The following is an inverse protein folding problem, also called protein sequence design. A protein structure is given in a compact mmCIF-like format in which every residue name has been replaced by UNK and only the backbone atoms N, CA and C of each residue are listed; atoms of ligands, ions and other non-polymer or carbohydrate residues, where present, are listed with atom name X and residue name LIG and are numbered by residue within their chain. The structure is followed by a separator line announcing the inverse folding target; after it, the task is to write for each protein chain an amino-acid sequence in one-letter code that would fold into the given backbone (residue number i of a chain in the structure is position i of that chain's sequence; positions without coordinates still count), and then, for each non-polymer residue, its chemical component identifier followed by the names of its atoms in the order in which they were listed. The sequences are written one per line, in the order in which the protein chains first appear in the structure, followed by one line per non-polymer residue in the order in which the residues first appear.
data_IF_191884028512
#
_entry.id   IF_191884028512
#
_cell.length_a   1.000
_cell.length_b   1.000
_cell.length_c   1.000
_cell.angle_alpha   90.00
_cell.angle_beta   90.00
_cell.angle_gamma   90.00
#
_symmetry.space_group_name_H-M   'P 1'
#
loop_
_entity.id
_entity.type
_entity.pdbx_description
1 polymer ?
#
# COMPACT_ATOMS: atom_id res chain seq x y z
N UNK A 1 7.41 -49.51 49.21
CA UNK A 1 6.90 -48.27 49.19
C UNK A 1 7.61 -46.88 48.28
N UNK A 2 8.71 -46.97 48.13
CA UNK A 2 9.11 -45.65 47.16
C UNK A 2 9.07 -46.09 45.87
N UNK A 3 8.97 -47.40 45.11
CA UNK A 3 8.45 -47.45 43.74
C UNK A 3 7.33 -46.96 43.17
N UNK A 4 6.30 -47.49 44.29
CA UNK A 4 4.89 -47.20 43.89
C UNK A 4 4.67 -45.38 44.22
N UNK A 5 5.34 -45.23 45.35
CA UNK A 5 5.46 -43.34 45.21
C UNK A 5 5.86 -42.67 44.40
N UNK A 6 7.18 -43.29 43.20
CA UNK A 6 7.63 -43.09 42.44
C UNK A 6 6.86 -43.06 40.80
N UNK A 7 5.71 -43.97 40.89
CA UNK A 7 4.87 -44.25 39.89
C UNK A 7 3.64 -43.52 40.04
N UNK A 8 3.20 -43.32 40.93
CA UNK A 8 1.94 -42.62 41.47
C UNK A 8 2.21 -41.01 41.16
N UNK A 9 3.66 -40.62 41.65
CA UNK A 9 3.85 -39.00 41.16
C UNK A 9 3.96 -38.96 39.82
N UNK A 10 4.69 -39.74 39.24
CA UNK A 10 5.06 -40.15 37.49
C UNK A 10 3.51 -39.99 37.02
N UNK A 11 2.35 -40.55 36.94
CA UNK A 11 1.38 -40.56 36.64
C UNK A 11 0.61 -39.26 36.79
N UNK A 12 0.56 -38.99 38.07
CA UNK A 12 0.39 -37.87 38.58
C UNK A 12 0.69 -36.43 37.70
N UNK A 13 1.80 -36.34 37.70
CA UNK A 13 2.52 -35.21 36.91
C UNK A 13 2.22 -35.57 35.21
N UNK A 14 2.31 -36.52 34.93
CA UNK A 14 1.82 -37.04 33.23
C UNK A 14 0.02 -37.15 32.94
N UNK A 15 -0.39 -36.65 34.19
CA UNK A 15 -1.91 -36.53 33.99
C UNK A 15 -2.22 -35.06 33.80
N UNK A 16 -1.70 -34.36 34.73
CA UNK A 16 -1.54 -33.10 35.26
C UNK A 16 -0.90 -32.29 33.77
N UNK A 17 -0.02 -32.74 33.17
CA UNK A 17 0.50 -32.05 32.16
C UNK A 17 0.13 -31.95 30.82
N UNK A 18 -1.53 -33.49 30.44
CA UNK A 18 -2.31 -33.62 29.84
C UNK A 18 -3.25 -32.52 30.25
N UNK A 19 -3.89 -32.54 31.15
CA UNK A 19 -5.12 -31.45 31.73
C UNK A 19 -4.77 -30.28 31.40
N UNK A 20 -3.68 -29.99 31.37
CA UNK A 20 -2.99 -28.01 31.36
C UNK A 20 -3.05 -27.85 30.12
N UNK A 21 -3.21 -29.09 28.96
CA UNK A 21 -3.21 -28.63 27.73
C UNK A 21 -4.87 -28.39 27.24
N UNK A 22 -5.36 -29.34 27.81
CA UNK A 22 -6.88 -29.11 27.56
C UNK A 22 -7.96 -27.87 27.92
N UNK A 23 -7.16 -27.30 28.99
CA UNK A 23 -7.59 -26.48 29.91
C UNK A 23 -8.14 -25.21 28.89
N UNK A 24 -9.47 -24.89 28.79
CA UNK A 24 -9.76 -23.53 28.28
C UNK A 24 -8.93 -22.30 28.70
N UNK A 25 -8.76 -21.40 27.53
CA UNK A 25 -8.18 -20.32 27.77
C UNK A 25 -9.46 -19.27 28.92
N UNK A 26 -9.04 -18.44 29.67
CA UNK A 26 -10.38 -17.80 30.15
C UNK A 26 -10.84 -16.39 29.66
N UNK A 27 -10.96 -16.54 28.38
CA UNK A 27 -11.86 -15.50 27.33
C UNK A 27 -13.12 -15.75 27.42
N UNK A 28 -13.43 -14.98 27.45
CA UNK A 28 -14.92 -14.10 27.35
C UNK A 28 -15.36 -14.19 26.23
N UNK A 29 -14.55 -13.18 25.02
CA UNK A 29 -15.06 -12.66 24.25
C UNK A 29 -13.52 -12.86 22.80
N UNK A 30 -13.62 -12.67 21.60
CA UNK A 30 -12.13 -12.51 20.77
C UNK A 30 -11.52 -11.70 21.30
N UNK A 31 -10.42 -11.52 21.99
CA UNK A 31 -9.31 -11.02 21.93
C UNK A 31 -7.97 -11.42 21.00
N UNK A 32 -7.30 -10.35 21.11
CA UNK A 32 -5.84 -10.60 20.59
C UNK A 32 -4.89 -10.80 21.38
N UNK A 33 -3.87 -11.39 21.33
CA UNK A 33 -2.68 -11.86 22.24
C UNK A 33 -1.59 -11.13 21.59
N UNK A 34 -0.94 -10.04 22.04
CA UNK A 34 0.16 -9.62 21.55
C UNK A 34 1.65 -10.58 21.84
N UNK A 35 2.08 -11.21 20.93
CA UNK A 35 3.72 -11.74 21.31
C UNK A 35 4.66 -10.95 20.90
N UNK A 36 5.24 -10.01 21.55
CA UNK A 36 6.43 -8.78 21.37
C UNK A 36 7.57 -10.01 21.07
N UNK A 37 8.55 -8.88 20.05
CA UNK A 37 9.87 -9.16 19.24
C UNK A 37 10.53 -9.32 20.57
N UNK A 38 11.03 -10.76 20.54
CA UNK A 38 12.32 -11.44 21.43
C UNK A 38 11.71 -11.73 22.79
N UNK A 39 10.52 -12.10 22.98
CA UNK A 39 9.40 -12.68 23.86
C UNK A 39 9.97 -14.09 23.82
N UNK A 40 9.80 -14.82 25.13
CA UNK A 40 10.42 -16.46 25.24
C UNK A 40 8.85 -17.20 25.49
N UNK A 41 8.48 -17.88 25.32
CA UNK A 41 7.44 -18.94 25.49
C UNK A 41 7.15 -19.08 27.13
N UNK A 42 8.19 -19.06 28.17
CA UNK A 42 8.23 -19.30 29.41
C UNK A 42 7.87 -17.76 29.95
N UNK A 43 8.08 -16.62 29.34
CA UNK A 43 7.52 -15.29 29.80
C UNK A 43 5.78 -15.04 29.11
N UNK A 44 5.41 -15.37 28.31
CA UNK A 44 4.43 -15.81 27.68
C UNK A 44 3.52 -16.19 28.74
N UNK A 45 3.64 -17.52 28.98
CA UNK A 45 2.95 -18.26 30.03
C UNK A 45 3.01 -17.82 31.40
N UNK A 46 3.79 -17.04 32.00
CA UNK A 46 3.70 -15.77 33.46
C UNK A 46 2.79 -14.66 32.67
N UNK A 47 3.35 -14.00 31.64
CA UNK A 47 2.19 -12.88 31.85
C UNK A 47 0.81 -13.32 31.52
N UNK A 48 0.42 -14.38 30.11
CA UNK A 48 -1.27 -15.30 30.31
C UNK A 48 -1.65 -15.35 32.02
N UNK A 49 -0.81 -15.71 33.19
CA UNK A 49 -1.30 -16.17 33.60
C UNK A 49 -1.33 -15.20 34.54
N UNK A 50 -0.78 -14.30 34.62
CA UNK A 50 -0.79 -12.99 35.55
C UNK A 50 -1.76 -12.15 34.71
N UNK A 51 -2.14 -11.96 33.78
CA UNK A 51 -3.48 -11.72 33.16
C UNK A 51 -4.45 -12.68 33.23
N UNK A 52 -4.80 -13.73 33.80
CA UNK A 52 -5.98 -14.11 34.36
C UNK A 52 -6.04 -15.35 33.15
N UNK A 53 -5.81 -15.09 31.99
CA UNK A 53 -5.65 -15.92 30.61
C UNK A 53 -5.62 -17.60 30.77
N UNK A 54 -4.75 -17.99 31.57
CA UNK A 54 -4.58 -19.82 31.88
C UNK A 54 -3.97 -20.19 33.35
N UNK A 55 -3.87 -21.22 33.70
CA UNK A 55 -3.59 -21.57 35.42
C UNK A 55 -2.21 -22.26 34.54
N UNK A 56 -1.44 -22.39 36.01
CA UNK A 56 -0.50 -23.82 36.03
C UNK A 56 0.55 -23.23 34.81
N UNK A 57 0.98 -22.32 34.58
CA UNK A 57 1.93 -21.46 33.93
C UNK A 57 3.44 -22.18 34.01
N UNK A 58 3.41 -22.80 35.24
CA UNK A 58 4.93 -24.03 35.49
C UNK A 58 4.49 -25.07 34.89
N UNK A 59 3.51 -25.73 34.96
CA UNK A 59 3.52 -27.36 34.09
C UNK A 59 3.42 -26.75 32.53
N UNK A 60 2.83 -26.17 32.11
CA UNK A 60 2.92 -25.67 30.72
C UNK A 60 4.35 -25.36 30.15
N UNK A 61 5.39 -24.45 30.92
CA UNK A 61 6.61 -23.98 30.64
C UNK A 61 7.50 -25.78 30.86
N UNK A 62 6.93 -26.89 31.54
CA UNK A 62 7.84 -27.83 31.97
C UNK A 62 7.72 -29.14 30.25
N UNK A 63 6.23 -28.79 30.18
CA UNK A 63 5.80 -29.49 28.69
C UNK A 63 6.36 -28.35 27.37
N UNK A 64 6.64 -27.44 27.53
CA UNK A 64 7.10 -27.10 26.69
C UNK A 64 8.29 -27.19 26.48
N UNK A 65 9.23 -27.33 27.21
CA UNK A 65 10.89 -27.64 27.34
C UNK A 65 10.89 -28.71 26.96
N UNK A 66 9.76 -29.74 26.87
CA UNK A 66 10.42 -31.65 26.80
C UNK A 66 9.44 -31.98 25.72
N UNK A 67 8.13 -30.94 25.03
CA UNK A 67 8.15 -31.69 24.10
C UNK A 67 8.07 -30.34 22.60
N UNK A 68 8.33 -29.39 22.77
CA UNK A 68 8.03 -27.94 22.03
C UNK A 68 9.95 -27.68 21.53
N UNK A 69 10.95 -28.45 22.50
CA UNK A 69 11.98 -27.93 22.21
C UNK A 69 12.69 -27.71 20.76
N UNK A 70 12.67 -26.77 20.02
CA UNK A 70 12.78 -26.12 18.86
C UNK A 70 12.15 -25.68 18.25
N UNK A 71 10.57 -25.63 18.91
CA UNK A 71 9.70 -24.87 18.54
C UNK A 71 10.06 -22.76 18.48
N UNK A 72 9.71 -22.02 17.33
CA UNK A 72 10.14 -21.17 17.55
C UNK A 72 8.66 -20.38 17.86
N UNK A 73 8.60 -19.21 18.91
CA UNK A 73 7.54 -18.39 19.15
C UNK A 73 7.42 -17.22 17.73
N UNK A 74 6.48 -17.30 16.97
CA UNK A 74 6.58 -15.92 16.23
C UNK A 74 5.98 -14.66 16.93
N UNK A 75 6.66 -13.43 16.61
CA UNK A 75 6.25 -12.54 16.84
C UNK A 75 4.83 -11.87 15.91
N UNK A 76 4.06 -11.35 16.62
CA UNK A 76 2.91 -10.86 16.38
C UNK A 76 1.60 -10.62 17.21
N UNK A 77 0.58 -10.65 16.08
CA UNK A 77 -0.77 -10.87 17.38
C UNK A 77 -1.37 -12.03 17.24
N UNK A 78 -1.89 -13.40 17.88
CA UNK A 78 -2.63 -13.90 17.98
C UNK A 78 -4.33 -14.33 18.23
N UNK A 79 -4.67 -14.45 17.59
CA UNK A 79 -6.49 -14.69 18.20
C UNK A 79 -6.92 -15.46 18.74
N UNK A 80 -7.35 -15.00 19.85
CA UNK A 80 -8.04 -15.90 21.22
C UNK A 80 -9.44 -15.93 20.99
N UNK A 81 -10.08 -17.31 20.47
CA UNK A 81 -11.53 -17.20 20.91
C UNK A 81 -11.98 -17.84 21.95
N UNK A 82 -13.14 -17.79 22.27
CA UNK A 82 -13.66 -18.23 23.32
C UNK A 82 -13.35 -19.98 23.21
N UNK A 83 -13.13 -20.53 24.51
CA UNK A 83 -13.26 -22.02 24.85
C UNK A 83 -11.94 -22.77 23.75
N UNK A 84 -11.52 -21.13 23.02
CA UNK A 84 -9.68 -22.08 23.02
C UNK A 84 -9.17 -23.00 23.63
N UNK A 85 -8.46 -24.06 23.57
CA UNK A 85 -7.57 -24.41 24.80
C UNK A 85 -6.40 -24.07 24.23
N UNK A 86 -5.39 -24.28 25.33
CA UNK A 86 -3.97 -24.11 25.49
C UNK A 86 -3.00 -24.80 24.48
N UNK A 87 -3.70 -25.95 24.19
CA UNK A 87 -3.46 -26.96 22.72
C UNK A 87 -3.43 -26.56 21.63
N UNK A 88 -4.53 -25.99 21.68
CA UNK A 88 -4.98 -24.96 20.16
C UNK A 88 -4.20 -23.93 20.01
N UNK A 89 -3.72 -23.40 21.11
CA UNK A 89 -2.86 -22.19 20.91
C UNK A 89 -1.89 -22.74 20.87
N UNK A 90 -1.22 -23.32 21.42
CA UNK A 90 0.46 -24.08 21.03
C UNK A 90 0.22 -24.30 19.66
N UNK A 91 -0.42 -24.75 19.03
CA UNK A 91 -0.81 -25.40 17.64
C UNK A 91 -0.75 -24.34 16.83
N UNK A 92 -1.21 -22.94 17.22
CA UNK A 92 -1.05 -21.70 16.57
C UNK A 92 -0.14 -21.08 16.82
N UNK A 93 0.57 -20.99 17.99
CA UNK A 93 1.96 -20.79 17.85
C UNK A 93 2.88 -21.56 16.72
N UNK A 94 2.82 -22.60 16.71
CA UNK A 94 3.48 -23.68 16.21
C UNK A 94 3.17 -23.78 14.68
N UNK A 95 2.41 -23.25 14.27
CA UNK A 95 1.89 -22.63 12.62
C UNK A 95 2.69 -21.72 12.19
N UNK A 96 2.62 -20.69 13.59
CA UNK A 96 2.68 -18.89 13.06
C UNK A 96 1.37 -18.37 12.72
N UNK A 97 0.26 -18.85 13.10
CA UNK A 97 -1.12 -18.31 12.74
C UNK A 97 -0.92 -16.72 13.60
N UNK A 98 -0.37 -16.12 12.82
CA UNK A 98 -0.09 -14.45 13.58
C UNK A 98 -1.32 -13.81 12.16
N UNK A 99 -2.03 -13.17 12.95
CA UNK A 99 -2.66 -12.18 12.76
C UNK A 99 -1.71 -11.31 11.62
N UNK A 100 -2.34 -11.08 10.26
CA UNK A 100 -1.99 -10.49 9.11
C UNK A 100 -2.28 -8.96 9.23
N UNK A 101 -1.95 -7.91 8.57
CA UNK A 101 -2.04 -6.67 7.91
C UNK A 101 -1.78 -6.46 6.72
N UNK A 102 -1.94 -5.58 6.20
CA UNK A 102 -1.72 -5.08 4.44
C UNK A 102 -1.57 -3.61 4.99
N UNK A 103 -0.03 -3.36 4.00
CA UNK A 103 -0.15 -1.58 3.59
C UNK A 103 0.15 -1.93 2.01
N UNK A 104 -0.39 -1.19 1.25
CA UNK A 104 -0.75 -0.85 0.01
C UNK A 104 0.20 0.41 -0.42
N UNK A 105 1.18 0.04 -1.19
CA UNK A 105 1.71 1.18 -2.13
C UNK A 105 1.69 1.25 -3.32
N UNK A 106 1.02 2.59 -3.92
CA UNK A 106 0.72 2.82 -4.79
C UNK A 106 1.24 3.08 -6.19
N UNK A 107 1.04 2.72 -7.02
CA UNK A 107 1.86 3.18 -7.88
C UNK A 107 1.67 4.97 -8.33
N UNK A 108 2.99 5.40 -8.71
CA UNK A 108 2.93 6.94 -9.23
C UNK A 108 3.06 7.89 -7.83
N UNK A 109 2.91 7.29 -6.59
CA UNK A 109 3.75 7.71 -5.21
C UNK A 109 5.08 7.94 -5.40
N UNK A 110 5.28 9.25 -4.71
CA UNK A 110 6.36 10.01 -4.27
C UNK A 110 6.55 9.44 -3.41
N UNK A 111 8.27 9.25 -2.85
CA UNK A 111 8.86 8.78 -1.61
C UNK A 111 8.32 9.41 -0.32
N UNK A 112 7.88 10.40 -0.32
CA UNK A 112 6.99 10.92 0.01
C UNK A 112 5.76 10.73 1.24
N UNK A 113 4.51 10.35 -0.19
CA UNK A 113 3.60 9.78 -0.15
C UNK A 113 4.11 8.24 0.50
N UNK A 114 4.91 7.45 0.18
CA UNK A 114 5.38 6.05 0.94
C UNK A 114 5.85 6.50 2.02
N UNK A 115 6.36 7.23 2.09
CA UNK A 115 6.88 7.34 4.10
C UNK A 115 5.59 7.89 4.72
N UNK A 116 4.77 8.91 4.48
CA UNK A 116 3.30 9.13 4.91
C UNK A 116 2.51 7.90 5.03
N UNK A 117 2.19 7.30 4.06
CA UNK A 117 1.59 5.92 4.45
C UNK A 117 1.98 5.07 5.36
N UNK A 118 3.11 4.73 5.51
CA UNK A 118 3.84 3.95 6.44
C UNK A 118 4.18 4.53 7.84
N UNK A 119 4.08 5.92 8.04
CA UNK A 119 3.82 6.31 9.40
C UNK A 119 2.51 6.50 9.64
N UNK A 120 1.24 5.87 9.26
CA UNK A 120 -0.21 6.15 9.40
C UNK A 120 -0.49 4.73 10.12
N UNK A 121 0.47 3.70 9.89
CA UNK A 121 0.06 2.17 9.87
C UNK A 121 -0.13 1.90 11.51
N UNK A 122 -0.44 1.83 12.13
CA UNK A 122 -0.19 2.01 13.89
C UNK A 122 0.12 0.31 14.34
N UNK A 123 0.29 -0.26 13.66
CA UNK A 123 0.46 -1.74 13.66
C UNK A 123 2.70 -1.73 13.34
N UNK A 124 2.79 -1.39 12.32
CA UNK A 124 4.17 -0.97 12.31
C UNK A 124 4.96 -0.60 13.26
N UNK A 125 5.85 -1.03 13.38
CA UNK A 125 6.87 -0.54 14.30
C UNK A 125 7.73 0.68 13.62
N UNK A 126 7.23 1.84 13.97
CA UNK A 126 8.44 3.29 13.81
C UNK A 126 9.39 3.59 13.82
N UNK A 127 10.76 3.59 13.18
CA UNK A 127 11.86 3.74 13.42
C UNK A 127 12.83 4.88 12.81
N UNK A 128 11.85 5.51 11.70
CA UNK A 128 12.23 6.31 11.00
C UNK A 128 11.51 7.41 11.07
N UNK A 129 10.62 7.90 11.98
CA UNK A 129 10.61 9.01 12.47
C UNK A 129 11.39 10.31 12.42
N UNK A 130 11.33 11.11 11.77
CA UNK A 130 12.06 12.33 12.04
C UNK A 130 13.56 12.18 11.58
N UNK A 131 13.59 11.49 10.58
CA UNK A 131 14.83 10.67 10.00
C UNK A 131 14.80 11.65 8.46
N UNK A 132 15.78 12.47 8.14
CA UNK A 132 15.94 13.13 6.71
C UNK A 132 15.81 11.78 5.43
N UNK A 133 15.22 11.97 4.37
CA UNK A 133 15.42 10.91 3.47
C UNK A 133 17.10 9.89 3.37
N UNK A 134 17.70 10.96 3.26
CA UNK A 134 19.89 10.63 3.50
C UNK A 134 19.55 9.19 4.65
N UNK A 135 19.06 9.67 5.75
CA UNK A 135 19.43 8.86 6.56
C UNK A 135 18.47 7.56 6.94
N UNK A 136 17.46 7.69 6.26
CA UNK A 136 15.91 6.31 6.05
C UNK A 136 17.15 5.58 4.98
N UNK A 137 17.72 6.00 3.82
CA UNK A 137 18.58 5.21 3.24
C UNK A 137 19.66 4.71 3.77
N UNK A 138 20.22 5.64 4.42
CA UNK A 138 21.16 4.94 5.42
C UNK A 138 21.17 3.81 6.55
N UNK A 139 20.27 3.79 6.87
CA UNK A 139 19.73 2.99 7.66
C UNK A 139 18.92 1.76 7.22
N UNK A 140 18.96 1.50 5.80
CA UNK A 140 18.28 0.69 4.42
C UNK A 140 19.69 -0.01 4.07
N UNK A 141 20.91 0.44 4.63
CA UNK A 141 22.60 0.34 4.05
C UNK A 141 22.30 0.35 2.40
N UNK A 142 21.90 1.67 2.02
CA UNK A 142 21.55 2.04 0.71
C UNK A 142 22.54 3.64 0.54
N UNK A 143 23.31 4.03 1.30
CA UNK A 143 24.17 5.09 1.58
C UNK A 143 23.97 5.84 0.65
N UNK A 144 23.92 7.33 -0.06
CA UNK A 144 24.39 8.26 -0.84
C UNK A 144 23.62 7.57 -2.10
N UNK A 145 22.23 6.60 -2.46
CA UNK A 145 21.49 6.67 -3.06
C UNK A 145 20.23 7.32 -2.71
N UNK A 146 19.49 8.21 -3.56
CA UNK A 146 18.32 8.99 -3.49
C UNK A 146 16.82 7.72 -4.00
N UNK A 147 16.28 7.55 -2.51
CA UNK A 147 15.07 7.16 -2.52
C UNK A 147 14.22 7.41 -3.80
N UNK A 148 14.03 8.53 -4.52
CA UNK A 148 12.76 8.29 -5.59
C UNK A 148 12.46 7.26 -6.19
N UNK A 149 11.73 6.72 -6.59
CA UNK A 149 11.09 5.50 -7.28
C UNK A 149 11.91 4.24 -7.15
N UNK A 150 12.71 3.86 -5.82
CA UNK A 150 13.35 3.19 -5.41
C UNK A 150 12.66 1.65 -4.85
N UNK A 151 11.07 1.90 -4.42
CA UNK A 151 10.63 1.08 -3.65
C UNK A 151 9.46 0.83 -4.67
N UNK A 152 9.26 -0.85 -4.91
CA UNK A 152 7.89 -1.53 -5.61
C UNK A 152 6.75 -1.35 -5.47
N UNK A 153 5.91 -0.89 -6.15
CA UNK A 153 4.61 -0.30 -5.63
C UNK A 153 3.49 -1.98 -5.46
N UNK A 154 2.99 -2.41 -4.24
CA UNK A 154 2.44 -3.56 -4.29
C UNK A 154 1.81 -3.57 -2.78
N UNK A 155 0.85 -4.64 -2.71
CA UNK A 155 0.10 -4.90 -1.14
C UNK A 155 1.07 -5.67 -0.42
N UNK A 156 1.92 -5.11 1.02
CA UNK A 156 2.80 -5.68 1.76
C UNK A 156 2.08 -6.30 3.14
N UNK A 157 2.48 -7.50 3.10
CA UNK A 157 1.81 -8.03 4.41
C UNK A 157 2.86 -8.25 5.25
N UNK A 158 2.29 -8.18 6.44
CA UNK A 158 3.33 -8.15 7.89
C UNK A 158 2.26 -7.79 8.75
N UNK A 159 3.29 -8.29 9.93
CA UNK A 159 2.43 -8.69 11.53
C UNK A 159 3.11 -7.49 12.44
N UNK A 160 2.05 -7.30 13.56
CA UNK A 160 2.54 -6.37 14.42
C UNK A 160 4.01 -6.58 14.51
N UNK A 161 4.42 -5.05 15.29
CA UNK A 161 5.48 -5.78 15.61
C UNK A 161 6.84 -4.96 13.99
N UNK A 162 6.60 -5.89 13.05
CA UNK A 162 7.76 -5.19 11.99
C UNK A 162 7.79 -4.02 11.77
N UNK A 163 8.96 -3.66 11.53
CA UNK A 163 9.38 -2.58 11.51
C UNK A 163 9.58 -1.62 9.99
N UNK A 164 8.73 -0.66 9.78
CA UNK A 164 9.44 0.55 8.88
C UNK A 164 10.49 0.07 8.15
N UNK A 165 11.63 -0.16 8.62
CA UNK A 165 12.79 -0.62 7.94
C UNK A 165 12.81 -1.40 7.08
N UNK A 166 12.27 -2.93 7.54
CA UNK A 166 11.95 -4.33 6.95
C UNK A 166 11.04 -4.29 6.14
N UNK A 167 10.14 -3.58 6.20
CA UNK A 167 8.88 -2.72 5.33
C UNK A 167 9.46 -2.64 3.64
N UNK A 168 10.06 -1.43 4.00
CA UNK A 168 10.39 -0.27 3.24
C UNK A 168 11.86 -1.55 2.42
N UNK A 169 12.63 -2.56 3.20
CA UNK A 169 13.89 -3.10 2.67
C UNK A 169 13.20 -3.82 1.53
N UNK A 170 11.98 -4.59 2.38
CA UNK A 170 11.13 -6.08 0.93
C UNK A 170 10.74 -4.98 -0.07
N UNK A 171 10.17 -3.78 0.32
CA UNK A 171 10.05 -3.31 -0.95
C UNK A 171 11.03 -2.90 -1.96
N UNK A 172 12.01 -2.47 -1.49
CA UNK A 172 13.45 -1.97 -2.25
C UNK A 172 14.09 -3.50 -3.08
N UNK A 173 13.86 -4.69 -2.27
CA UNK A 173 14.56 -5.36 -3.02
C UNK A 173 13.29 -6.14 -4.05
N UNK A 174 12.35 -5.73 -3.69
CA UNK A 174 11.30 -6.10 -4.66
C UNK A 174 11.68 -5.57 -6.12
N UNK A 175 11.45 -4.23 -6.06
CA UNK A 175 12.27 -3.48 -7.22
C UNK A 175 13.35 -3.99 -8.22
N UNK A 176 14.50 -4.18 -7.03
CA UNK A 176 15.66 -4.90 -7.45
C UNK A 176 15.13 -5.65 -8.42
N UNK A 177 14.64 -6.67 -7.97
CA UNK A 177 14.09 -8.11 -8.72
C UNK A 177 13.46 -7.70 -9.72
N UNK A 178 12.53 -6.72 -10.01
CA UNK A 178 11.47 -6.91 -11.00
C UNK A 178 12.42 -6.31 -11.73
N UNK A 179 13.16 -4.96 -11.98
CA UNK A 179 13.68 -4.52 -12.54
C UNK A 179 14.80 -5.10 -12.90
N UNK A 180 15.70 -5.94 -12.45
CA UNK A 180 16.78 -7.16 -12.82
C UNK A 180 16.31 -7.71 -13.86
N UNK A 181 14.77 -8.74 -13.78
CA UNK A 181 14.08 -9.20 -14.51
C UNK A 181 13.56 -8.73 -16.52
N UNK A 182 12.56 -7.47 -15.96
CA UNK A 182 12.75 -6.63 -16.95
C UNK A 182 13.84 -6.01 -18.15
N UNK A 183 15.06 -5.75 -17.17
CA UNK A 183 15.96 -5.23 -18.24
C UNK A 183 16.99 -6.03 -18.57
N UNK A 184 16.54 -7.78 -18.65
CA UNK A 184 16.96 -9.29 -18.90
C UNK A 184 16.09 -9.31 -20.41
N UNK A 185 15.00 -8.96 -20.63
CA UNK A 185 14.19 -9.43 -21.32
C UNK A 185 13.56 -8.10 -21.98
N UNK A 186 14.89 -7.21 -22.31
CA UNK A 186 14.12 -5.56 -23.00
C UNK A 186 14.43 -6.05 -24.03
N UNK A 187 13.87 -4.43 -25.09
CA UNK A 187 14.06 -4.88 -26.38
C UNK A 187 15.46 -4.38 -27.20
N UNK A 188 16.09 -4.27 -27.63
CA UNK A 188 17.56 -4.17 -28.29
C UNK A 188 17.47 -2.73 -28.91
N UNK A 189 18.86 -2.11 -28.52
CA UNK A 189 19.12 -0.57 -29.19
C UNK A 189 18.68 0.52 -28.53
N UNK A 190 17.47 0.17 -26.97
CA UNK A 190 17.17 1.21 -25.78
C UNK A 190 18.03 2.24 -25.50
N UNK A 191 18.13 3.83 -25.58
CA UNK A 191 19.10 4.58 -25.53
C UNK A 191 19.08 5.01 -23.66
N UNK A 192 18.78 3.81 -23.31
CA UNK A 192 19.56 4.14 -21.90
C UNK A 192 20.74 3.36 -21.78
N UNK A 193 21.34 3.70 -20.51
CA UNK A 193 23.09 3.39 -20.11
C UNK A 193 22.53 2.46 -19.31
N UNK A 194 21.99 2.12 -18.38
CA UNK A 194 21.52 1.27 -17.67
C UNK A 194 20.33 0.58 -16.98
N UNK A 195 19.76 -0.01 -15.86
CA UNK A 195 18.66 0.24 -15.49
C UNK A 195 17.80 0.77 -15.04
N UNK A 196 18.97 1.92 -14.15
CA UNK A 196 18.66 3.14 -13.57
C UNK A 196 17.85 3.95 -14.57
N UNK A 197 18.50 4.54 -15.63
CA UNK A 197 17.83 5.12 -16.83
C UNK A 197 16.23 4.59 -17.11
N UNK A 198 16.06 2.98 -17.35
CA UNK A 198 15.09 2.86 -17.43
C UNK A 198 13.85 3.29 -16.67
N UNK A 199 14.30 2.82 -15.15
CA UNK A 199 13.13 3.39 -14.32
C UNK A 199 13.02 4.60 -14.01
N UNK A 200 14.09 5.90 -14.60
CA UNK A 200 14.02 7.00 -14.79
C UNK A 200 12.30 7.23 -15.90
N UNK A 201 12.71 6.57 -16.90
CA UNK A 201 11.72 6.66 -17.87
C UNK A 201 10.43 5.68 -17.80
N UNK A 202 10.57 4.72 -17.08
CA UNK A 202 9.16 4.42 -16.22
C UNK A 202 8.28 5.14 -16.10
N UNK A 203 8.93 6.37 -14.92
CA UNK A 203 8.39 7.06 -13.63
C UNK A 203 7.41 8.30 -14.92
N UNK A 204 8.32 8.70 -15.79
CA UNK A 204 7.50 9.74 -16.41
C UNK A 204 6.44 9.02 -16.81
N UNK A 205 6.56 7.93 -17.56
CA UNK A 205 5.27 6.99 -18.33
C UNK A 205 4.10 6.82 -17.43
N UNK A 206 4.92 6.40 -16.21
CA UNK A 206 3.24 6.34 -15.23
C UNK A 206 2.64 7.55 -14.61
N UNK A 207 3.68 8.56 -15.30
CA UNK A 207 3.09 9.79 -14.64
C UNK A 207 2.17 10.41 -15.39
N UNK A 208 2.29 9.98 -16.97
CA UNK A 208 1.74 10.35 -18.34
C UNK A 208 0.20 9.84 -18.46
N UNK A 209 -0.14 8.91 -17.76
CA UNK A 209 -1.36 7.70 -18.53
C UNK A 209 -1.06 6.57 -17.32
N UNK A 210 -2.96 6.71 -16.87
CA UNK A 210 -3.65 5.34 -15.98
C UNK A 210 -4.05 4.38 -17.26
N UNK A 211 -3.99 4.96 -18.52
CA UNK A 211 -4.40 3.64 -19.62
C UNK A 211 -3.08 2.93 -19.89
N UNK A 212 -3.64 1.26 -19.36
CA UNK A 212 -2.60 0.84 -19.65
C UNK A 212 -1.78 0.53 -21.09
N UNK A 213 -3.28 0.35 -21.98
CA UNK A 213 -2.96 0.42 -23.78
C UNK A 213 -2.21 1.38 -24.72
N UNK A 214 -1.74 2.77 -23.70
CA UNK A 214 -1.06 3.61 -24.31
C UNK A 214 0.63 3.42 -23.91
N UNK A 215 0.62 3.80 -22.93
CA UNK A 215 2.15 3.23 -22.13
C UNK A 215 3.07 3.06 -22.82
N UNK A 216 2.35 1.83 -23.25
CA UNK A 216 3.65 1.60 -24.90
C UNK A 216 3.83 2.68 -25.98
N UNK A 217 2.85 3.37 -26.21
CA UNK A 217 3.06 4.38 -27.26
C UNK A 217 3.39 5.41 -26.22
N UNK A 218 3.30 5.89 -25.31
CA UNK A 218 4.12 6.93 -24.74
C UNK A 218 5.10 6.93 -24.20
N UNK A 219 5.55 5.60 -23.93
CA UNK A 219 7.10 5.18 -24.22
C UNK A 219 7.89 5.78 -25.16
N UNK A 220 7.42 5.02 -26.47
CA UNK A 220 8.09 4.92 -27.21
C UNK A 220 7.91 6.34 -27.92
N UNK A 221 7.50 7.29 -27.53
CA UNK A 221 7.39 8.88 -28.44
C UNK A 221 8.92 9.32 -27.34
N UNK A 222 8.85 9.26 -25.77
CA UNK A 222 9.66 9.16 -25.09
C UNK A 222 11.14 9.02 -25.70
N UNK A 223 11.00 7.75 -25.83
CA UNK A 223 12.49 6.81 -26.79
C UNK A 223 12.99 7.49 -27.90
N UNK A 224 11.83 7.94 -29.22
CA UNK A 224 12.22 8.63 -29.77
C UNK A 224 12.79 9.51 -29.62
N UNK A 225 12.44 10.55 -29.09
CA UNK A 225 12.55 11.82 -28.79
C UNK A 225 14.11 11.95 -28.28
N UNK A 226 13.65 11.01 -27.27
CA UNK A 226 15.89 10.78 -26.53
C UNK A 226 16.60 10.47 -27.50
N UNK A 227 16.11 9.32 -28.79
CA UNK A 227 17.48 9.55 -29.61
C UNK A 227 17.21 10.52 -30.54
N UNK A 228 16.59 11.32 -31.10
CA UNK A 228 16.44 12.67 -31.40
C UNK A 228 17.49 13.98 -31.01
N UNK A 229 17.51 13.89 -29.62
CA UNK A 229 18.30 14.80 -28.90
C UNK A 229 16.59 15.64 -28.26
N UNK A 230 15.74 15.52 -28.54
CA UNK A 230 14.46 16.42 -28.39
C UNK A 230 14.17 16.24 -27.15
N UNK A 231 14.12 17.53 -26.69
CA UNK A 231 13.14 17.39 -25.11
C UNK A 231 11.76 16.84 -25.10
N UNK A 232 11.92 16.15 -23.76
CA UNK A 232 11.17 15.50 -23.28
C UNK A 232 9.46 15.74 -23.14
N UNK A 233 9.39 17.50 -22.80
CA UNK A 233 8.58 17.66 -22.32
C UNK A 233 7.20 17.67 -21.82
N UNK A 234 7.12 17.24 -20.78
CA UNK A 234 6.60 16.33 -20.26
C UNK A 234 6.25 17.06 -18.52
N UNK A 235 4.82 17.33 -18.20
CA UNK A 235 4.00 18.14 -17.38
C UNK A 235 4.37 17.57 -15.92
N UNK A 236 4.36 16.36 -15.41
CA UNK A 236 4.87 15.98 -14.51
C UNK A 236 6.19 16.02 -13.78
N UNK A 237 7.16 15.72 -14.75
CA UNK A 237 8.57 16.39 -14.20
C UNK A 237 8.51 18.00 -13.52
N UNK A 238 8.07 19.15 -14.45
CA UNK A 238 7.88 19.92 -14.32
C UNK A 238 6.99 20.00 -12.64
N UNK A 239 5.76 19.39 -12.48
CA UNK A 239 5.17 19.35 -11.41
C UNK A 239 6.09 18.55 -9.80
N UNK A 240 6.80 17.68 -10.13
CA UNK A 240 7.87 17.31 -9.04
C UNK A 240 9.11 17.98 -9.04
N UNK A 241 9.10 18.88 -10.31
CA UNK A 241 10.35 20.13 -9.78
C UNK A 241 10.19 21.43 -9.31
N UNK A 242 8.49 21.60 -9.15
CA UNK A 242 8.18 22.71 -8.27
C UNK A 242 7.81 22.06 -7.30
N UNK A 243 7.68 20.82 -6.49
CA UNK A 243 7.90 20.29 -5.42
C UNK A 243 6.07 21.33 -4.45
N UNK A 244 6.40 21.38 -3.66
CA UNK A 244 5.42 21.87 -2.89
C UNK A 244 4.92 23.13 -3.12
N UNK A 245 5.49 24.26 -4.37
CA UNK A 245 5.24 25.11 -4.97
C UNK A 245 3.61 24.97 -5.96
N UNK A 246 3.72 23.16 -6.04
CA UNK A 246 2.49 22.94 -6.96
C UNK A 246 1.36 23.32 -6.31
N UNK A 247 0.23 24.07 -7.13
CA UNK A 247 -1.01 23.94 -6.08
C UNK A 247 -2.40 23.43 -7.36
N UNK A 248 -2.15 22.23 -8.02
CA UNK A 248 -2.51 22.15 -8.79
C UNK A 248 -2.63 22.50 -10.43
N UNK A 249 -2.20 23.98 -10.93
CA UNK A 249 -1.95 24.33 -12.19
C UNK A 249 -0.35 24.65 -12.03
N UNK A 250 -0.52 24.30 -13.39
CA UNK A 250 0.97 24.65 -14.10
C UNK A 250 0.90 26.15 -15.26
N UNK A 251 1.66 26.91 -14.52
CA UNK A 251 1.46 28.31 -16.08
C UNK A 251 2.52 28.23 -16.84
N UNK A 252 2.35 29.15 -17.26
CA UNK A 252 3.49 29.23 -19.05
C UNK A 252 5.29 29.76 -17.87
N UNK A 253 5.11 30.14 -16.84
CA UNK A 253 6.06 30.72 -16.02
C UNK A 253 6.89 29.21 -15.86
N UNK A 254 6.32 28.68 -14.98
CA UNK A 254 6.47 27.36 -14.67
C UNK A 254 7.55 26.53 -15.64
N UNK A 255 6.63 26.10 -16.54
CA UNK A 255 7.09 25.70 -18.13
C UNK A 255 8.17 26.38 -18.59
N UNK A 256 8.96 27.09 -18.11
CA UNK A 256 10.00 28.10 -18.59
C UNK A 256 10.94 28.33 -17.51
N UNK A 257 10.81 27.86 -16.58
CA UNK A 257 11.10 28.13 -15.18
C UNK A 257 12.90 26.81 -15.09
N UNK A 258 13.83 27.21 -15.31
CA UNK A 258 14.62 25.63 -15.45
C UNK A 258 15.19 25.40 -14.09
N UNK A 259 14.85 24.21 -13.62
CA UNK A 259 15.38 23.30 -12.98
C UNK A 259 15.76 21.64 -12.95
N UNK A 260 16.66 21.27 -12.26
CA UNK A 260 16.84 19.78 -13.39
C UNK A 260 15.83 18.95 -13.46
N UNK A 261 14.79 19.67 -13.44
CA UNK A 261 13.57 18.05 -13.62
C UNK A 261 12.92 18.97 -14.66
N UNK A 262 13.05 19.86 -15.22
CA UNK A 262 11.99 20.37 -16.15
C UNK A 262 12.47 20.29 -17.91
N UNK A 263 12.20 19.04 -18.03
CA UNK A 263 12.48 18.69 -19.39
C UNK A 263 11.61 19.47 -20.33
N UNK A 264 10.86 20.85 -20.32
CA UNK A 264 11.09 21.82 -21.09
C UNK A 264 12.33 22.67 -21.36
N UNK A 265 13.21 22.51 -20.33
CA UNK A 265 13.99 23.74 -20.04
C UNK A 265 15.20 22.87 -20.41
N UNK A 266 15.51 21.38 -20.13
CA UNK A 266 16.59 20.47 -20.63
C UNK A 266 16.63 19.71 -21.61
N UNK A 267 17.82 18.71 -22.56
CA UNK A 267 17.35 18.03 -23.30
C UNK A 267 17.23 16.42 -22.35
N UNK A 268 17.19 15.41 -22.63
CA UNK A 268 17.09 14.26 -21.89
C UNK A 268 16.60 13.16 -20.36
N UNK A 269 17.10 12.63 -19.95
CA UNK A 269 16.31 12.13 -18.46
C UNK A 269 16.42 13.27 -17.25
N UNK A 270 15.62 13.34 -16.41
CA UNK A 270 15.89 14.01 -15.11
C UNK A 270 16.52 13.31 -14.29
N UNK A 271 17.10 13.89 -13.32
CA UNK A 271 18.18 13.17 -12.28
C UNK A 271 17.90 11.51 -11.71
N UNK A 272 16.82 12.09 -11.43
CA UNK A 272 16.03 10.95 -10.81
C UNK A 272 14.64 10.43 -11.37
N UNK A 273 13.53 9.27 -10.98
CA UNK A 273 12.77 9.02 -11.28
C UNK A 273 11.44 9.63 -10.68
N UNK A 274 10.31 10.22 -10.58
CA UNK A 274 9.51 10.90 -9.99
C UNK A 274 8.44 10.35 -8.98
N UNK A 275 8.14 9.68 -9.15
CA UNK A 275 7.12 8.69 -8.69
C UNK A 275 8.29 6.63 -8.59
N UNK A 276 7.69 6.04 -7.48
CA UNK A 276 7.51 4.78 -7.73
C UNK A 276 6.45 3.85 -8.36
N UNK A 277 6.86 3.24 -9.21
CA UNK A 277 6.54 2.65 -10.38
C UNK A 277 6.00 1.19 -10.57
N UNK A 278 4.90 1.31 -11.12
CA UNK A 278 4.56 -0.58 -11.72
C UNK A 278 5.08 -1.34 -12.33
N UNK A 279 5.28 -2.53 -12.14
CA UNK A 279 5.79 -3.49 -13.38
C UNK A 279 5.67 -3.04 -14.67
N UNK A 280 4.11 -2.83 -15.26
CA UNK A 280 3.63 -2.06 -16.43
C UNK A 280 4.25 -1.11 -17.06
N UNK A 281 4.70 -0.13 -16.01
CA UNK A 281 5.16 1.22 -16.68
C UNK A 281 6.61 0.86 -16.86
N UNK A 282 7.11 -0.39 -16.53
CA UNK A 282 8.75 -0.50 -16.25
C UNK A 282 9.02 -0.92 -17.34
N UNK A 283 7.58 -2.68 -18.08
CA UNK A 283 8.07 -2.87 -19.18
C UNK A 283 7.81 -2.09 -20.46
N UNK A 284 6.46 -1.17 -20.59
CA UNK A 284 7.35 -0.42 -21.25
C UNK A 284 7.62 0.50 -22.02
N UNK A 285 8.70 1.21 -20.48
CA UNK A 285 10.23 1.97 -20.84
C UNK A 285 10.85 1.10 -21.41
N UNK A 286 10.80 -0.13 -21.42
CA UNK A 286 11.71 -1.53 -21.93
C UNK A 286 11.44 -2.29 -22.88
N UNK A 287 10.06 -1.82 -23.73
CA UNK A 287 9.32 -3.01 -24.72
C UNK A 287 8.61 -1.30 -25.21
N UNK A 288 8.93 -0.38 -25.52
CA UNK A 288 8.26 0.57 -25.84
C UNK A 288 7.84 0.05 -27.29
N UNK A 289 6.56 0.68 -27.70
CA UNK A 289 5.88 0.44 -29.12
C UNK A 289 6.20 0.95 -30.04
N UNK A 290 6.63 0.13 -30.74
CA UNK A 290 7.00 0.63 -32.55
C UNK A 290 6.33 1.83 -33.21
N UNK A 291 6.45 3.13 -34.08
CA UNK A 291 6.03 3.82 -34.63
C UNK A 291 7.31 5.06 -34.91
N UNK A 292 6.26 6.13 -35.73
CA UNK A 292 7.26 7.40 -35.58
C UNK A 292 6.97 8.60 -35.06
N UNK A 293 5.55 8.51 -33.92
CA UNK A 293 4.99 9.52 -33.43
C UNK A 293 5.98 10.27 -32.60
N UNK A 294 6.14 11.34 -32.40
CA UNK A 294 7.16 12.53 -31.54
C UNK A 294 6.23 13.03 -30.45
N UNK A 295 5.09 12.72 -30.94
CA UNK A 295 4.31 13.79 -29.78
C UNK A 295 2.89 13.13 -29.45
N UNK A 296 2.05 13.53 -28.76
CA UNK A 296 1.11 13.30 -27.76
C UNK A 296 0.16 14.43 -27.38
N UNK A 297 -1.48 14.14 -27.58
CA UNK A 297 -1.79 15.24 -26.77
C UNK A 297 -3.59 14.88 -25.90
N UNK A 298 -3.69 14.94 -24.67
CA UNK A 298 -4.71 14.19 -24.12
C UNK A 298 -6.20 14.77 -24.89
N UNK A 299 -6.72 13.57 -24.83
CA UNK A 299 -8.49 14.22 -25.58
C UNK A 299 -9.50 14.29 -24.51
N UNK A 300 -9.03 14.64 -23.43
CA UNK A 300 -10.13 15.16 -21.79
C UNK A 300 -10.65 14.08 -21.74
N UNK A 301 -11.08 12.19 -22.15
CA UNK A 301 -11.22 11.62 -21.54
C UNK A 301 -10.13 10.65 -20.89
N UNK A 302 -8.99 10.90 -21.30
CA UNK A 302 -8.03 9.93 -20.32
C UNK A 302 -7.33 9.24 -21.45
N UNK A 303 -7.51 9.32 -23.19
CA UNK A 303 -6.40 9.26 -23.75
C UNK A 303 -5.98 10.05 -24.72
N UNK A 304 -4.73 9.79 -25.37
CA UNK A 304 -4.31 10.57 -26.05
C UNK A 304 -4.74 10.38 -27.70
N UNK A 305 -4.07 11.77 -28.44
CA UNK A 305 -3.84 11.22 -30.08
C UNK A 305 -2.40 11.50 -29.93
N UNK A 306 -2.01 10.47 -30.73
CA UNK A 306 -0.88 10.40 -31.29
C UNK A 306 -0.24 11.02 -32.38
N UNK A 307 1.02 12.22 -32.72
CA UNK A 307 0.99 12.75 -34.27
C UNK A 307 2.74 12.34 -34.23
N UNK A 308 3.07 12.36 -35.68
CA UNK A 308 4.49 12.33 -36.02
C UNK A 308 5.28 13.19 -36.05
N UNK A 309 4.05 14.61 -36.31
CA UNK A 309 4.86 16.28 -36.99
C UNK A 309 4.13 17.23 -35.86
N UNK A 310 4.59 17.68 -36.13
CA UNK A 310 4.51 19.08 -35.49
C UNK A 310 2.85 20.32 -35.67
N UNK A 311 2.68 19.74 -36.84
CA UNK A 311 1.63 20.99 -37.63
C UNK A 311 0.30 19.85 -37.40
N UNK A 312 0.39 17.96 -37.20
CA UNK A 312 -0.74 17.50 -36.96
C UNK A 312 -0.67 17.72 -35.87
N UNK A 313 0.44 17.32 -35.21
CA UNK A 313 0.08 17.83 -33.06
C UNK A 313 -0.50 19.27 -32.37
N UNK A 314 -0.09 19.99 -33.77
CA UNK A 314 -0.81 21.56 -33.33
C UNK A 314 -2.42 21.24 -33.87
N UNK A 315 -2.60 20.82 -34.78
CA UNK A 315 -4.41 20.72 -34.87
C UNK A 315 -5.45 19.77 -34.15
N UNK A 316 -4.55 18.79 -33.49
CA UNK A 316 -4.79 17.95 -32.30
C UNK A 316 -5.48 18.68 -31.26
N UNK A 317 -3.90 19.48 -30.92
CA UNK A 317 -4.48 20.48 -29.63
C UNK A 317 -5.55 21.32 -29.83
N UNK A 318 -5.56 22.29 -31.25
CA UNK A 318 -6.55 22.87 -31.21
C UNK A 318 -8.62 22.06 -31.34
N UNK A 319 -7.97 20.81 -31.81
CA UNK A 319 -9.47 20.52 -31.95
C UNK A 319 -10.06 20.07 -30.13
N UNK A 320 -9.02 19.09 -29.22
CA UNK A 320 -9.14 19.10 -27.79
C UNK A 320 -8.94 19.75 -26.68
N UNK A 321 -7.80 20.42 -26.97
CA UNK A 321 -7.78 21.66 -25.71
C UNK A 321 -8.15 22.90 -26.17
N UNK A 322 -8.58 23.65 -27.09
CA UNK A 322 -9.27 25.04 -27.02
C UNK A 322 -10.79 25.14 -27.23
N UNK A 323 -11.53 24.06 -27.26
CA UNK A 323 -12.97 24.00 -27.15
C UNK A 323 -13.05 23.43 -25.71
N UNK A 324 -12.32 24.26 -24.78
CA UNK A 324 -12.43 23.68 -23.50
C UNK A 324 -14.00 23.51 -22.34
N UNK A 325 -13.93 22.41 -22.33
CA UNK A 325 -14.37 21.55 -20.59
C UNK A 325 -14.08 21.81 -19.82
N UNK A 326 -15.29 22.25 -18.40
CA UNK A 326 -14.50 22.74 -17.23
C UNK A 326 -13.58 21.48 -16.66
N UNK A 327 -13.32 20.38 -17.00
CA UNK A 327 -13.06 19.35 -16.64
C UNK A 327 -11.84 18.80 -16.96
N UNK A 328 -11.18 19.55 -18.29
CA UNK A 328 -9.72 18.83 -18.72
C UNK A 328 -8.64 19.09 -17.97
N UNK A 329 -7.72 18.16 -17.77
CA UNK A 329 -6.47 17.74 -17.42
C UNK A 329 -5.27 17.03 -17.98
N UNK A 330 -4.09 17.83 -18.37
CA UNK A 330 -2.86 17.55 -18.81
C UNK A 330 -2.28 16.24 -18.53
N UNK A 331 -2.85 16.23 -17.33
CA UNK A 331 -2.53 14.57 -16.65
C UNK A 331 -3.34 13.78 -15.44
N UNK A 332 -3.22 12.70 -15.14
CA UNK A 332 -4.49 12.35 -14.31
C UNK A 332 -4.39 13.07 -12.94
N UNK A 333 -5.19 13.41 -12.10
CA UNK A 333 -5.59 14.02 -10.69
C UNK A 333 -4.44 12.94 -10.23
N UNK A 334 -3.86 13.91 -8.96
CA UNK A 334 -3.19 13.08 -7.67
C UNK A 334 -3.85 12.44 -6.84
N UNK A 335 -3.73 11.10 -6.79
CA UNK A 335 -4.68 10.13 -6.08
C UNK A 335 -4.05 10.16 -5.25
N UNK A 336 -5.96 10.73 -4.02
CA UNK A 336 -5.84 10.95 -2.46
C UNK A 336 -5.57 9.81 -2.15
N UNK A 337 -4.74 10.41 -1.05
CA UNK A 337 -4.97 9.86 0.12
C UNK A 337 -5.38 8.48 0.14
N UNK A 338 -5.15 7.17 0.72
CA UNK A 338 -6.11 5.90 0.73
C UNK A 338 -6.90 6.02 1.67
N UNK A 339 -7.82 5.68 1.30
CA UNK A 339 -9.02 5.80 3.13
C UNK A 339 -8.10 4.47 4.38
N UNK A 340 -8.14 4.66 5.12
CA UNK A 340 -8.03 4.03 6.55
C UNK A 340 -7.92 2.54 6.32
N UNK A 341 -7.16 1.78 6.10
CA UNK A 341 -7.48 0.09 5.53
C UNK A 341 -8.75 -0.40 6.64
N UNK A 342 -10.09 -0.26 6.08
CA UNK A 342 -10.92 -1.33 6.64
C UNK A 342 -10.18 -2.93 6.91
N UNK A 343 -9.58 -3.40 7.98
CA UNK A 343 -9.22 -4.51 7.94
C UNK A 343 -10.41 -5.50 8.03
N UNK A 344 -10.83 -6.08 6.81
CA UNK A 344 -11.71 -7.08 6.23
C UNK A 344 -11.35 -8.43 7.44
N UNK A 345 -12.26 -8.43 8.03
CA UNK A 345 -12.95 -10.06 8.44
C UNK A 345 -13.48 -10.81 7.47
N UNK A 346 -13.00 -12.21 7.88
CA UNK A 346 -13.61 -12.82 6.86
C UNK A 346 -14.84 -13.64 7.36
N UNK A 347 -16.01 -14.50 7.15
CA UNK A 347 -16.91 -14.93 7.17
C UNK A 347 -18.18 -14.82 7.75
N UNK A 348 -19.14 -14.28 6.60
CA UNK A 348 -20.48 -14.74 6.88
C UNK A 348 -21.21 -15.14 5.37
N UNK A 349 -20.87 -17.24 4.93
CA UNK A 349 -22.00 -17.51 3.97
C UNK A 349 -23.21 -17.68 5.34
N UNK A 350 -23.94 -16.69 3.82
CA UNK A 350 -25.64 -16.61 3.81
C UNK A 350 -26.26 -17.55 3.33
N UNK A 351 -27.17 -19.21 3.56
CA UNK A 351 -27.66 -19.29 2.60
C UNK A 351 -29.39 -18.63 1.90
N UNK A 352 -29.21 -18.87 0.82
CA UNK A 352 -30.71 -17.97 0.03
C UNK A 352 -31.89 -18.33 0.80
N UNK A 353 -32.65 -17.10 0.29
CA UNK A 353 -34.29 -17.24 -0.29
C UNK A 353 -35.05 -16.85 0.82
N UNK A 354 -36.16 -15.93 0.20
CA UNK A 354 -37.38 -16.29 -0.34
C UNK A 354 -37.86 -14.49 -0.68
N UNK A 355 -38.52 -14.46 -1.80
CA UNK A 355 -39.34 -13.46 -2.32
C UNK A 355 -39.90 -12.14 -1.53
N UNK A 356 -39.80 -10.60 -2.51
CA UNK A 356 -40.73 -9.41 -1.73
C UNK A 356 -42.40 -9.80 -2.35
N UNK A 357 -42.91 -8.72 -1.59
CA UNK A 357 -44.26 -8.19 -2.03
C UNK A 357 -44.66 -7.12 -1.26
N UNK A 358 -45.84 -6.39 -1.57
CA UNK A 358 -45.07 -4.69 -2.06
C UNK A 358 -46.00 -4.20 -1.16
N UNK A 359 -45.88 -2.85 -1.41
CA UNK A 359 -46.44 -1.45 -1.53
C UNK A 359 -47.89 -1.28 -1.31
N UNK A 360 -48.45 -0.46 -0.14
CA UNK A 360 -49.44 0.12 -0.47
C UNK A 360 -49.99 1.66 0.16
N UNK A 361 -50.08 2.37 -0.72
CA UNK A 361 -50.65 4.07 -0.80
C UNK A 361 -51.99 3.71 -0.51
N UNK A 362 -52.40 5.57 -0.39
CA UNK A 362 -53.03 6.52 0.47
C UNK A 362 -54.14 6.27 0.55
N UNK A 363 -54.83 6.94 1.60
CA UNK A 363 -56.01 7.41 2.09
C UNK A 363 -55.94 9.05 2.96
N UNK A 364 -56.50 9.85 2.37
CA UNK A 364 -57.40 11.20 2.64
C UNK A 364 -58.94 11.41 3.07
N UNK A 365 -59.34 12.38 3.01
CA UNK A 365 -59.36 13.42 4.39
C UNK A 365 -60.95 13.91 4.90
N UNK A 366 -60.76 14.29 6.04
CA UNK A 366 -61.80 15.46 6.31
C UNK A 366 -61.77 16.15 7.83
N UNK A 367 -62.08 17.38 8.20
CA UNK A 367 -63.09 18.56 7.54
C UNK A 367 -63.15 18.95 8.90
N UNK A 368 -63.20 20.28 9.30
CA UNK A 368 -63.49 21.68 9.51
C UNK A 368 -63.68 21.01 10.49
N UNK A 369 -63.25 22.90 11.95
CA UNK A 369 -64.01 23.89 12.34
C UNK A 369 -62.88 24.73 13.26
N UNK A 370 -63.88 26.13 12.68
CA UNK A 370 -63.22 27.27 13.08
C UNK A 370 -64.22 27.83 14.25
N UNK A 371 -63.76 29.16 15.35
CA UNK A 371 -63.98 30.29 15.43
C UNK A 371 -62.76 30.94 16.18
N UNK A 372 -61.74 31.77 15.82
CA UNK A 372 -61.39 32.98 15.65
C UNK A 372 -61.09 33.84 17.09
N UNK A 373 -60.25 34.91 17.46
CA UNK A 373 -60.48 36.09 17.67
C UNK A 373 -58.31 36.09 17.96
N UNK A 374 -58.13 37.53 17.19
CA UNK A 374 -57.14 38.58 17.37
C UNK A 374 -57.65 39.69 17.82
N UNK A 375 -56.48 39.97 18.82
CA UNK A 375 -55.10 41.17 18.16
C UNK A 375 -53.83 41.12 19.24
N UNK A 376 -52.76 41.62 18.16
CA UNK A 376 -51.74 41.99 18.84
C UNK A 376 -51.88 43.37 19.10
N UNK A 377 -50.59 44.10 19.89
CA UNK A 377 -49.22 44.21 19.69
C UNK A 377 -48.53 44.25 20.71
N UNK A 378 -47.27 44.50 20.23
CA UNK A 378 -46.09 45.57 19.93
C UNK A 378 -44.47 44.64 20.17
N UNK A 379 -43.96 44.24 19.53
CA UNK A 379 -42.26 45.74 18.63
C UNK A 379 -41.42 45.69 20.26
N UNK A 380 -40.23 45.43 20.16
CA UNK A 380 -39.12 45.88 20.03
C UNK A 380 -38.03 45.05 19.38
#
# INVERSE_FOLDING_TARGET
MSLILAGLAFGWAAWKVGSVLEQPLQVEQERLLEVPSGTTPNRMFYRMQSEGLLDDAVWLRLYWRFNMAGTALHTGEYRLNPGMTVGQLFDAWQRGDVVQYNLTLVEGWTFRQVRAAVARHEKIKHTLDGLSDVEVMDKLGHTGVFPEGRFFPDTYRFVRGMSDVELLQQAYMRLDEVLAKEWAERTTDLPYRDPYQALIMASLVEKETGIPQERGQIAGVFVRRMRLGMMLQTDPTVIYGMGERYNGKITRADLREPTPYNTYTMTGLPPTPIAMVGREAIHAALNPSDGSSLYFVARGDGSHVFSDDLDDHNSAVREFQLKRRADYRSSPAPQGQPPASESTAPGDTEPEGVEPAPASEPAAPADQSVPADTPAPDKQ
#
